data_IF_856590289923
#
_entry.id   IF_856590289923
#
_cell.length_a   1.000
_cell.length_b   1.000
_cell.length_c   1.000
_cell.angle_alpha   90.00
_cell.angle_beta   90.00
_cell.angle_gamma   90.00
#
_symmetry.space_group_name_H-M   'P 1'
#
loop_
_entity.id
_entity.type
_entity.pdbx_description
1 polymer ?
#
# COMPACT_ATOMS: atom_id res chain seq x y z
N UNK A 1 29.11 18.18 -18.74
CA UNK A 1 27.90 18.71 -18.03
C UNK A 1 26.76 17.79 -19.13
N UNK A 2 26.31 16.43 -18.77
CA UNK A 2 24.96 15.34 -19.55
C UNK A 2 25.08 14.17 -18.56
N UNK A 3 24.98 14.33 -17.25
CA UNK A 3 25.05 12.69 -16.28
C UNK A 3 23.40 12.40 -16.31
N UNK A 4 22.80 13.54 -16.60
CA UNK A 4 21.13 13.24 -16.53
C UNK A 4 20.22 12.37 -16.36
N UNK A 5 20.60 12.19 -18.28
CA UNK A 5 19.86 11.26 -18.81
C UNK A 5 19.54 9.79 -18.51
N UNK A 6 20.80 9.39 -17.86
CA UNK A 6 20.49 8.33 -17.39
C UNK A 6 19.38 7.97 -16.12
N UNK A 7 19.64 8.84 -15.39
CA UNK A 7 18.37 8.65 -14.25
C UNK A 7 16.85 9.13 -14.27
N UNK A 8 16.84 9.92 -14.98
CA UNK A 8 15.38 9.82 -15.94
C UNK A 8 14.83 8.89 -16.24
N UNK A 9 16.41 7.90 -17.31
CA UNK A 9 15.31 6.77 -18.04
C UNK A 9 15.65 5.27 -16.87
N UNK A 10 16.52 5.75 -15.76
CA UNK A 10 15.95 4.80 -14.55
C UNK A 10 14.59 5.24 -13.73
N UNK A 11 14.45 6.34 -13.44
CA UNK A 11 13.24 6.61 -12.99
C UNK A 11 11.91 5.96 -13.81
N UNK A 12 12.05 6.45 -15.16
CA UNK A 12 11.22 6.20 -16.33
C UNK A 12 10.99 4.51 -16.26
N UNK A 13 11.84 3.54 -16.34
CA UNK A 13 11.54 2.09 -16.37
C UNK A 13 11.63 1.26 -15.00
N UNK A 14 12.22 2.08 -13.99
CA UNK A 14 11.49 1.90 -12.76
C UNK A 14 10.59 2.61 -12.16
N UNK A 15 9.79 3.40 -12.51
CA UNK A 15 8.57 3.68 -12.44
C UNK A 15 8.13 2.03 -12.44
N UNK A 16 7.94 1.44 -11.25
CA UNK A 16 6.99 0.26 -10.84
C UNK A 16 5.31 0.75 -11.22
N UNK A 17 4.87 0.47 -12.43
CA UNK A 17 3.85 0.55 -12.95
C UNK A 17 2.43 0.16 -11.70
N UNK A 18 2.60 0.63 -11.20
CA UNK A 18 1.33 0.40 -9.97
C UNK A 18 0.00 0.93 -11.15
N UNK A 19 -0.66 -0.45 -11.72
CA UNK A 19 -1.74 0.36 -12.16
C UNK A 19 -2.77 0.92 -11.61
N UNK A 20 -2.64 2.08 -12.13
CA UNK A 20 -3.84 2.71 -10.92
C UNK A 20 -5.19 2.43 -10.58
N UNK A 21 -5.87 1.91 -11.69
CA UNK A 21 -6.43 1.05 -12.05
C UNK A 21 -7.27 -0.30 -11.01
N UNK A 22 -5.41 -0.77 -11.00
CA UNK A 22 -5.28 -2.14 -10.16
C UNK A 22 -5.27 -1.69 -8.41
N UNK A 23 -4.43 -0.45 -8.61
CA UNK A 23 -4.60 0.22 -6.97
C UNK A 23 -5.99 0.51 -6.78
N UNK A 24 -6.82 1.09 -7.16
CA UNK A 24 -8.14 1.40 -7.33
C UNK A 24 -8.82 0.44 -6.58
N UNK A 25 -8.86 -0.41 -7.30
CA UNK A 25 -9.42 -2.26 -7.70
C UNK A 25 -9.28 -2.75 -6.16
N UNK A 26 -7.56 -2.65 -5.78
CA UNK A 26 -7.48 -3.09 -4.15
C UNK A 26 -8.12 -2.16 -3.51
N UNK A 27 -8.14 -0.91 -3.42
CA UNK A 27 -8.23 0.20 -2.20
C UNK A 27 -10.03 -0.16 -2.10
N UNK A 28 -10.56 0.13 -3.36
CA UNK A 28 -11.95 -0.70 -3.20
C UNK A 28 -12.37 -1.82 -2.57
N UNK A 29 -11.97 -2.84 -3.16
CA UNK A 29 -11.57 -4.23 -2.11
C UNK A 29 -11.53 -3.93 -0.56
N UNK A 30 -10.43 -3.65 -0.61
CA UNK A 30 -10.16 -3.37 0.97
C UNK A 30 -11.10 -2.65 1.87
N UNK A 31 -11.74 -1.40 1.27
CA UNK A 31 -12.71 -0.68 2.31
C UNK A 31 -13.90 -1.76 2.41
N UNK A 32 -14.15 -2.61 1.11
CA UNK A 32 -15.80 -3.48 0.94
C UNK A 32 -15.19 -4.35 2.49
N UNK A 33 -13.60 -5.31 2.14
CA UNK A 33 -13.17 -6.31 3.09
C UNK A 33 -13.63 -5.58 4.64
N UNK A 34 -13.08 -4.77 4.71
CA UNK A 34 -12.94 -3.73 6.06
C UNK A 34 -14.37 -3.40 6.46
N UNK A 35 -15.28 -3.16 5.46
CA UNK A 35 -16.84 -2.95 6.57
C UNK A 35 -17.55 -4.12 6.39
N UNK A 36 -17.29 -5.43 5.61
CA UNK A 36 -17.72 -6.67 6.23
C UNK A 36 -17.06 -6.78 7.69
N UNK A 37 -16.14 -6.81 7.90
CA UNK A 37 -14.77 -7.23 8.78
C UNK A 37 -15.88 -6.33 9.92
N UNK A 38 -16.31 -4.60 10.18
CA UNK A 38 -16.75 -4.00 10.97
C UNK A 38 -18.12 -4.48 11.45
N UNK A 39 -19.14 -5.44 10.29
CA UNK A 39 -20.25 -6.04 10.24
C UNK A 39 -19.91 -7.46 11.07
N UNK A 40 -19.05 -8.25 10.80
CA UNK A 40 -18.89 -9.32 11.54
C UNK A 40 -18.46 -8.90 13.16
N UNK A 41 -17.51 -7.86 13.24
CA UNK A 41 -17.54 -7.15 14.80
C UNK A 41 -18.26 -6.94 15.35
N UNK A 42 -19.37 -6.41 14.76
CA UNK A 42 -20.28 -5.93 15.65
C UNK A 42 -21.49 -7.16 15.87
N UNK A 43 -21.58 -7.61 15.23
CA UNK A 43 -22.56 -9.02 15.09
C UNK A 43 -22.05 -10.26 16.27
N UNK A 44 -20.79 -10.42 16.07
CA UNK A 44 -19.91 -11.24 16.73
C UNK A 44 -19.32 -10.85 17.95
N UNK A 45 -18.93 -9.69 18.10
CA UNK A 45 -17.99 -9.34 19.04
C UNK A 45 -19.04 -9.23 20.66
N UNK A 46 -18.58 -9.57 21.51
CA UNK A 46 -18.85 -9.45 22.95
C UNK A 46 -18.41 -8.32 23.63
N UNK A 47 -17.98 -7.23 22.71
CA UNK A 47 -17.44 -6.19 23.52
C UNK A 47 -18.30 -4.82 24.52
N UNK A 48 -18.05 -4.76 25.72
CA UNK A 48 -18.45 -3.88 26.54
C UNK A 48 -18.11 -2.76 26.11
N UNK A 49 -17.40 -2.10 25.41
CA UNK A 49 -17.15 -0.84 24.63
C UNK A 49 -18.24 -0.80 23.63
N UNK A 50 -18.36 0.63 23.12
CA UNK A 50 -18.86 1.22 22.00
C UNK A 50 -19.16 0.48 20.48
N UNK A 51 -19.64 -0.80 20.21
CA UNK A 51 -19.11 -1.80 19.21
C UNK A 51 -19.06 -0.90 18.10
N UNK A 52 -19.88 0.18 17.63
CA UNK A 52 -20.38 0.93 16.45
C UNK A 52 -18.97 2.02 16.16
N UNK A 53 -18.43 2.63 17.07
CA UNK A 53 -17.87 3.28 17.53
C UNK A 53 -16.39 2.75 17.19
N UNK A 54 -15.79 1.50 17.52
CA UNK A 54 -14.65 0.95 17.18
C UNK A 54 -14.85 0.24 15.55
N UNK A 55 -16.16 -0.17 15.45
CA UNK A 55 -15.77 -0.89 13.96
C UNK A 55 -15.74 0.03 12.64
N UNK A 56 -16.16 1.48 13.06
CA UNK A 56 -15.61 2.60 12.28
C UNK A 56 -13.94 2.77 11.81
N UNK A 57 -13.40 2.68 12.77
CA UNK A 57 -12.23 2.79 12.67
C UNK A 57 -11.06 1.75 12.26
N UNK A 58 -12.14 0.54 11.78
CA UNK A 58 -11.43 -0.61 10.95
C UNK A 58 -11.28 -0.37 9.69
N UNK A 59 -12.16 0.66 9.34
CA UNK A 59 -12.53 1.32 7.50
C UNK A 59 -11.22 2.21 7.90
N UNK A 60 -11.11 3.18 8.50
CA UNK A 60 -9.84 3.81 8.44
C UNK A 60 -8.38 3.29 8.61
N UNK A 61 -8.49 2.66 9.38
CA UNK A 61 -6.64 1.67 9.59
C UNK A 61 -7.27 1.11 8.31
N UNK A 62 -7.76 -0.04 7.87
CA UNK A 62 -7.53 -0.44 6.86
C UNK A 62 -7.38 0.06 5.40
N UNK A 63 -7.75 1.03 5.10
CA UNK A 63 -7.11 2.36 4.16
C UNK A 63 -6.00 2.62 4.24
N UNK A 64 -6.15 2.91 5.35
CA UNK A 64 -4.41 3.72 6.00
C UNK A 64 -3.14 2.87 5.42
N UNK A 65 -3.37 1.69 6.15
CA UNK A 65 -2.28 0.37 6.10
C UNK A 65 -2.29 -0.59 4.61
N UNK A 66 -3.29 0.00 4.07
CA UNK A 66 -3.14 -0.32 2.50
C UNK A 66 -2.13 0.45 1.88
N UNK A 67 -2.82 1.91 2.06
CA UNK A 67 -1.65 3.02 1.47
C UNK A 67 0.04 2.71 1.73
N UNK A 68 -0.04 2.94 2.92
CA UNK A 68 1.34 2.28 3.76
C UNK A 68 1.55 1.27 2.73
N UNK A 69 1.66 0.24 2.88
CA UNK A 69 1.52 -0.91 1.93
C UNK A 69 2.28 -0.61 0.70
N UNK A 70 1.53 -0.21 -0.33
CA UNK A 70 1.57 0.44 -1.49
C UNK A 70 3.33 1.51 -1.62
N UNK A 71 3.07 2.39 -0.55
CA UNK A 71 3.84 3.10 -0.62
C UNK A 71 5.58 1.96 -0.15
N UNK A 72 5.45 1.73 0.80
CA UNK A 72 6.38 0.51 1.02
C UNK A 72 6.77 -0.20 -0.12
N UNK A 73 6.20 -0.90 -0.26
CA UNK A 73 6.44 -1.92 -1.93
C UNK A 73 6.73 -1.36 -2.56
N UNK A 74 6.78 -0.08 -3.62
CA UNK A 74 7.24 0.74 -4.28
C UNK A 74 8.76 1.24 -3.88
N UNK A 75 8.46 1.61 -2.47
CA UNK A 75 9.91 2.08 -1.64
C UNK A 75 10.92 0.73 -1.87
N UNK A 76 10.73 -0.46 -1.74
CA UNK A 76 11.36 -1.14 -1.48
C UNK A 76 11.63 -2.20 -2.88
N UNK A 77 11.09 -1.22 -3.89
CA UNK A 77 11.47 -1.88 -5.41
C UNK A 77 12.52 -1.42 -5.85
N UNK A 78 12.46 0.11 -5.53
CA UNK A 78 13.48 1.44 -6.29
C UNK A 78 14.62 0.81 -5.35
N UNK A 79 14.35 0.72 -3.69
CA UNK A 79 15.58 0.23 -2.69
C UNK A 79 16.52 -0.93 -3.30
N UNK A 80 15.96 -2.07 -3.57
CA UNK A 80 16.42 -3.10 -3.85
C UNK A 80 16.96 -3.04 -5.22
N UNK A 81 16.43 -2.13 -6.38
CA UNK A 81 16.94 -2.24 -6.98
C UNK A 81 18.46 -1.27 -7.41
N UNK A 82 18.12 -0.41 -6.45
CA UNK A 82 19.44 0.59 -6.50
C UNK A 82 20.50 -0.42 -5.81
N UNK A 83 20.44 -1.06 -4.28
CA UNK A 83 21.05 -1.81 -3.72
C UNK A 83 21.97 -3.22 -4.32
N UNK A 84 20.87 -3.80 -5.37
CA UNK A 84 21.21 -4.88 -6.03
C UNK A 84 22.28 -4.72 -7.30
N UNK A 85 22.09 -3.79 -7.87
CA UNK A 85 22.85 -3.07 -8.93
C UNK A 85 24.41 -2.72 -7.93
N UNK A 86 24.48 -1.71 -7.36
CA UNK A 86 25.58 -1.56 -6.30
C UNK A 86 26.36 -2.74 -6.28
N UNK A 87 25.73 -4.15 -5.65
CA UNK A 87 25.91 -5.06 -5.09
C UNK A 87 26.79 -5.85 -6.59
N UNK A 88 26.35 -5.67 -7.34
CA UNK A 88 27.14 -6.08 -8.91
C UNK A 88 28.26 -5.96 -9.31
N UNK A 89 28.78 -4.41 -8.79
CA UNK A 89 29.58 -3.31 -9.21
C UNK A 89 30.93 -4.02 -8.24
N UNK A 90 30.54 -4.47 -7.24
CA UNK A 90 32.00 -4.95 -6.08
C UNK A 90 32.19 -6.39 -6.34
#
# INVERSE_FOLDING_TARGET
MDTFPSFENFLATTSVQIPLFSFLANLLLTALLAAVLGRVYIRFGHSLSNRRLFARNFILLAMTVMLIITIVKSSLALSLGLVGALSIVR
#
